data_IF_643542566219
#
_entry.id   IF_643542566219
#
_cell.length_a   1.000
_cell.length_b   1.000
_cell.length_c   1.000
_cell.angle_alpha   90.00
_cell.angle_beta   90.00
_cell.angle_gamma   90.00
#
_symmetry.space_group_name_H-M   'P 1'
#
loop_
_entity.id
_entity.type
_entity.pdbx_description
1 polymer ?
#
# COMPACT_ATOMS: atom_id res chain seq x y z
N UNK A 1 2.59 17.64 -3.06
CA UNK A 1 1.46 18.09 -2.23
C UNK A 1 1.27 16.53 -1.05
N UNK A 2 1.56 16.62 -0.15
CA UNK A 2 1.19 15.16 0.88
C UNK A 2 -0.30 14.68 0.81
N UNK A 3 -0.04 13.39 0.92
CA UNK A 3 -1.08 12.37 0.79
C UNK A 3 -1.38 12.16 2.36
N UNK A 4 -2.62 11.13 2.51
CA UNK A 4 -3.09 11.02 4.03
C UNK A 4 -1.64 10.40 4.87
N UNK A 5 -1.22 9.65 4.57
CA UNK A 5 0.17 9.42 5.06
C UNK A 5 0.92 10.55 5.93
N UNK A 6 0.14 11.59 5.42
CA UNK A 6 1.41 12.76 6.09
C UNK A 6 0.87 12.70 7.77
N UNK A 7 -0.03 12.02 8.50
CA UNK A 7 -0.45 12.60 9.82
C UNK A 7 -0.03 10.58 10.29
N UNK A 8 0.66 9.93 9.70
CA UNK A 8 1.26 8.20 10.08
C UNK A 8 1.84 8.90 10.99
N UNK A 9 2.36 7.90 11.98
CA UNK A 9 3.17 7.49 13.06
C UNK A 9 4.25 6.61 12.63
N UNK A 10 4.35 5.76 11.85
CA UNK A 10 4.91 4.64 11.16
C UNK A 10 6.08 5.47 10.60
N UNK A 11 7.04 5.84 10.85
CA UNK A 11 8.59 6.58 9.89
C UNK A 11 8.29 5.90 8.29
N UNK A 12 7.97 4.72 8.00
CA UNK A 12 7.13 3.84 6.88
C UNK A 12 6.53 4.27 6.13
N UNK A 13 5.40 4.19 6.90
CA UNK A 13 4.48 5.67 6.11
C UNK A 13 4.77 7.03 5.46
N UNK A 14 5.06 7.44 6.67
CA UNK A 14 6.15 8.86 6.46
C UNK A 14 6.48 9.17 5.05
N UNK A 15 7.86 7.67 4.66
CA UNK A 15 8.56 8.14 3.61
C UNK A 15 7.69 8.16 2.67
N UNK A 16 6.06 7.58 2.59
CA UNK A 16 5.55 7.51 1.12
C UNK A 16 4.56 9.02 1.10
N UNK A 17 4.53 9.77 2.20
CA UNK A 17 3.71 10.96 2.25
C UNK A 17 3.54 11.69 1.24
N UNK A 18 4.80 12.11 0.42
CA UNK A 18 4.75 12.64 -1.05
C UNK A 18 4.37 12.41 -1.74
N UNK A 19 4.42 10.43 -1.85
CA UNK A 19 3.89 9.95 -3.62
C UNK A 19 2.51 10.34 -4.33
N UNK A 20 2.39 10.69 -5.31
CA UNK A 20 1.37 11.15 -5.87
C UNK A 20 0.36 10.25 -5.86
N UNK A 21 0.58 8.78 -5.59
CA UNK A 21 -0.25 8.21 -5.42
C UNK A 21 -1.16 8.48 -4.31
N UNK A 22 -2.18 8.06 -3.96
CA UNK A 22 -3.39 8.80 -3.03
C UNK A 22 -3.90 7.75 -1.87
N UNK A 23 -2.52 7.15 -1.23
CA UNK A 23 -2.89 6.50 -0.19
C UNK A 23 -3.68 6.45 1.10
N UNK A 24 -4.28 5.39 1.07
CA UNK A 24 -4.49 5.23 2.84
C UNK A 24 -4.11 4.74 3.75
N UNK A 25 -4.19 4.63 5.00
CA UNK A 25 -3.66 3.44 5.91
C UNK A 25 -4.46 2.44 5.89
N UNK A 26 -4.55 1.39 6.85
CA UNK A 26 -5.26 0.30 6.54
C UNK A 26 -6.28 1.00 7.99
N UNK A 27 -7.60 0.94 7.48
CA UNK A 27 -8.12 1.14 8.31
C UNK A 27 -10.24 1.16 7.91
N UNK A 28 -11.03 1.29 8.47
CA UNK A 28 -12.24 1.30 8.20
C UNK A 28 -13.02 2.40 6.83
N UNK A 29 -12.18 3.63 6.80
CA UNK A 29 -11.85 4.69 6.01
C UNK A 29 -12.15 4.05 4.94
N UNK A 30 -10.64 3.50 4.58
CA UNK A 30 -10.19 2.82 3.50
C UNK A 30 -11.42 2.02 2.85
N UNK A 31 -12.35 0.69 3.42
CA UNK A 31 -12.75 -0.40 2.79
C UNK A 31 -14.20 0.54 2.74
N UNK A 32 -14.37 1.40 3.74
CA UNK A 32 -16.03 2.28 3.15
C UNK A 32 -15.72 2.91 1.97
N UNK A 33 -14.80 3.96 1.26
CA UNK A 33 -14.53 4.15 0.21
C UNK A 33 -14.65 3.39 -0.96
N UNK A 34 -13.34 1.91 -0.86
CA UNK A 34 -13.82 1.64 -1.64
C UNK A 34 -15.48 0.95 -2.20
N UNK A 35 -15.95 1.08 -0.93
CA UNK A 35 -17.55 0.44 -0.95
C UNK A 35 -18.15 1.54 -2.24
N UNK A 36 -17.72 2.73 -1.63
CA UNK A 36 -18.67 3.85 -1.78
C UNK A 36 -18.38 4.07 -3.52
N UNK A 37 -17.35 3.91 -3.74
CA UNK A 37 -16.69 4.07 -5.12
C UNK A 37 -16.87 2.98 -6.12
N UNK A 38 -17.00 1.66 -5.55
CA UNK A 38 -17.03 0.56 -6.16
C UNK A 38 -15.94 -0.19 -6.74
N UNK A 39 -15.15 0.32 -5.94
CA UNK A 39 -13.68 -0.13 -6.92
C UNK A 39 -12.63 -0.77 -5.96
N UNK A 40 -12.22 -1.99 -6.31
CA UNK A 40 -11.16 -3.12 -5.45
C UNK A 40 -10.32 -2.05 -4.64
N UNK A 41 -9.72 -2.91 -3.74
CA UNK A 41 -8.68 -2.50 -2.87
C UNK A 41 -6.88 -2.78 -3.65
N UNK A 42 -6.12 -1.82 -3.73
CA UNK A 42 -4.82 -2.12 -3.98
C UNK A 42 -3.92 -2.04 -2.54
N UNK A 43 -4.03 -3.41 -2.05
CA UNK A 43 -2.96 -3.66 -0.83
C UNK A 43 -1.64 -3.43 -1.19
N UNK A 44 -0.56 -2.49 -0.42
CA UNK A 44 0.64 -2.62 -0.57
C UNK A 44 1.31 -2.48 0.72
N UNK A 45 1.99 -3.59 1.00
CA UNK A 45 2.68 -4.14 2.72
C UNK A 45 4.53 -4.25 2.15
N UNK A 46 5.03 -3.25 3.18
CA UNK A 46 6.14 -3.52 3.23
C UNK A 46 7.01 -2.98 4.65
N UNK A 47 8.23 -2.79 4.83
CA UNK A 47 8.99 -2.08 6.10
C UNK A 47 10.28 -1.29 5.27
N UNK A 48 10.72 -0.65 6.44
CA UNK A 48 11.58 0.85 6.20
C UNK A 48 13.08 -0.03 5.99
N UNK A 49 13.51 -1.32 6.12
CA UNK A 49 14.96 -2.07 5.59
C UNK A 49 14.53 -2.72 4.60
N UNK A 50 12.98 -3.04 4.08
CA UNK A 50 12.95 -3.57 2.37
C UNK A 50 13.53 -2.74 1.46
N UNK A 51 14.57 -3.17 0.62
CA UNK A 51 15.61 -2.86 0.20
C UNK A 51 14.23 -2.98 -1.44
N UNK A 52 13.36 -3.52 -2.09
CA UNK A 52 12.62 -3.36 -2.84
C UNK A 52 11.59 -3.09 -2.66
N UNK A 53 11.07 -2.70 -1.42
CA UNK A 53 9.97 -1.52 -1.38
C UNK A 53 10.67 -0.26 -1.78
N UNK A 54 11.81 0.02 -1.29
CA UNK A 54 11.98 1.28 -1.86
C UNK A 54 12.13 1.25 -3.42
N UNK A 55 13.04 0.22 -4.22
CA UNK A 55 13.05 0.60 -5.69
C UNK A 55 11.60 0.73 -6.61
N UNK A 56 10.02 -0.15 -5.74
CA UNK A 56 8.79 0.04 -6.40
C UNK A 56 8.69 1.74 -6.01
N UNK A 57 8.90 1.89 -4.54
CA UNK A 57 8.01 3.26 -4.48
C UNK A 57 8.70 4.28 -5.74
N UNK A 58 10.26 3.90 -5.94
CA UNK A 58 10.66 5.17 -6.82
C UNK A 58 10.47 5.22 -8.28
N UNK A 59 10.04 3.87 -8.83
CA UNK A 59 10.29 3.04 -10.13
C UNK A 59 8.38 3.57 -10.53
N UNK A 60 7.62 3.00 -9.30
CA UNK A 60 5.85 2.93 -9.90
C UNK A 60 5.57 4.02 -9.13
N UNK A 61 5.23 3.89 -7.52
CA UNK A 61 4.62 5.09 -7.06
C UNK A 61 4.77 6.34 -6.97
N UNK A 62 6.04 7.09 -7.64
CA UNK A 62 6.58 8.19 -7.60
C UNK A 62 6.24 9.01 -9.18
N UNK A 63 5.64 8.13 -10.39
CA UNK A 63 5.02 7.72 -11.57
C UNK A 63 3.30 8.64 -11.50
N UNK A 64 3.30 9.98 -11.57
CA UNK A 64 2.18 10.82 -11.65
C UNK A 64 0.94 9.96 -12.92
N UNK A 65 1.44 8.95 -13.90
CA UNK A 65 0.57 8.70 -14.76
C UNK A 65 0.00 7.42 -13.90
N UNK A 66 0.82 6.74 -13.26
CA UNK A 66 0.49 5.64 -12.73
C UNK A 66 -0.39 5.73 -11.28
N UNK A 67 -0.17 7.13 -10.56
CA UNK A 67 -0.62 7.26 -9.27
C UNK A 67 -1.94 7.78 -9.84
N UNK A 68 -2.05 8.44 -11.40
CA UNK A 68 -3.61 9.16 -11.67
C UNK A 68 -4.27 7.67 -12.30
N UNK A 69 -3.60 6.68 -12.50
CA UNK A 69 -4.76 5.24 -13.06
C UNK A 69 -4.76 4.25 -11.66
N UNK A 70 -4.37 4.45 -10.46
CA UNK A 70 -4.37 3.75 -8.94
C UNK A 70 -5.29 4.61 -8.24
N UNK A 71 -5.75 6.01 -8.48
CA UNK A 71 -6.67 6.89 -8.36
C UNK A 71 -7.82 6.79 -9.22
N UNK A 72 -7.87 6.49 -10.28
CA UNK A 72 -9.17 5.81 -11.15
C UNK A 72 -9.98 4.95 -10.45
N UNK A 73 -8.75 3.72 -10.37
CA UNK A 73 -9.34 2.35 -10.57
C UNK A 73 -9.20 1.62 -9.56
N UNK A 74 -8.71 2.03 -8.21
CA UNK A 74 -8.78 1.49 -6.57
C UNK A 74 -8.59 2.03 -5.74
N UNK A 75 -8.63 1.87 -4.47
CA UNK A 75 -8.19 2.61 -3.50
C UNK A 75 -7.70 1.81 -2.70
N UNK A 76 -6.27 2.87 -2.87
CA UNK A 76 -4.84 2.05 -2.61
C UNK A 76 -4.16 2.27 -1.47
N UNK A 77 -3.95 1.33 -0.60
CA UNK A 77 -3.70 1.17 0.87
C UNK A 77 -2.26 0.77 1.20
N UNK A 78 -1.81 1.62 1.88
CA UNK A 78 -0.51 1.23 2.75
C UNK A 78 -0.12 0.56 3.63
N UNK A 79 0.38 -0.50 4.04
CA UNK A 79 0.64 -0.88 5.49
C UNK A 79 2.33 -0.95 5.84
N UNK A 80 2.83 -0.58 7.16
CA UNK A 80 3.80 -1.28 7.55
C UNK A 80 3.56 -2.44 8.25
N UNK A 81 4.41 -3.30 7.77
CA UNK A 81 4.62 -4.66 8.29
C UNK A 81 4.77 -4.95 9.81
N UNK A 82 5.20 -3.55 10.40
CA UNK A 82 6.07 -3.52 11.62
C UNK A 82 4.80 -2.95 12.93
N UNK A 83 4.22 -2.15 12.10
CA UNK A 83 2.71 -2.26 12.94
C UNK A 83 1.56 -2.51 12.70
N UNK A 84 1.62 -3.52 11.17
CA UNK A 84 0.42 -4.21 10.84
C UNK A 84 1.12 -5.52 10.94
N UNK A 85 1.37 -6.35 11.64
CA UNK A 85 1.85 -7.80 11.47
C UNK A 85 0.88 -8.64 11.38
N UNK A 86 -0.22 -8.44 12.05
CA UNK A 86 -1.38 -9.67 11.53
C UNK A 86 -2.19 -9.11 10.02
N UNK A 87 -2.23 -8.27 9.55
CA UNK A 87 -2.61 -7.57 8.13
C UNK A 87 -1.19 -8.77 7.16
N UNK A 88 -0.34 -8.57 7.95
CA UNK A 88 0.55 -8.96 6.47
C UNK A 88 0.98 -10.47 6.50
N UNK A 89 0.52 -11.04 7.82
CA UNK A 89 0.58 -12.43 7.90
C UNK A 89 -0.40 -12.98 7.35
N UNK A 90 -1.51 -12.61 7.26
CA UNK A 90 -3.20 -13.39 6.15
C UNK A 90 -2.80 -13.12 4.90
N UNK A 91 -2.23 -11.88 4.47
CA UNK A 91 -2.04 -11.54 2.96
C UNK A 91 -1.04 -12.29 2.87
N UNK A 92 -0.02 -12.21 3.43
CA UNK A 92 1.37 -13.16 3.02
C UNK A 92 0.90 -15.00 2.80
N UNK A 93 0.20 -15.21 3.42
CA UNK A 93 -0.29 -16.72 3.79
C UNK A 93 -0.84 -16.75 2.60
N UNK A 94 -1.96 -16.04 2.05
CA UNK A 94 -2.62 -16.03 0.74
C UNK A 94 -1.83 -15.90 -0.60
N UNK A 95 -0.73 -14.80 -0.76
CA UNK A 95 0.09 -14.98 -1.28
C UNK A 95 0.57 -16.20 -2.00
N UNK A 96 1.13 -16.70 -0.42
CA UNK A 96 2.13 -18.11 -0.89
C UNK A 96 1.04 -18.87 -1.59
N UNK A 97 0.06 -19.42 -1.06
CA UNK A 97 -1.20 -20.56 -1.72
C UNK A 97 -1.64 -19.80 -2.96
N UNK A 98 -1.79 -18.81 -3.00
CA UNK A 98 -1.86 -18.72 -4.71
C UNK A 98 -0.67 -18.46 -5.88
N UNK A 99 0.19 -17.98 -5.32
CA UNK A 99 1.38 -17.78 -6.10
C UNK A 99 3.10 -18.75 -6.08
N UNK A 100 2.65 -19.94 -4.90
CA UNK A 100 4.05 -20.87 -4.47
C UNK A 100 4.84 -20.16 -3.54
N UNK A 101 4.78 -18.78 -3.96
CA UNK A 101 6.00 -17.60 -3.11
C UNK A 101 5.64 -16.66 -2.08
N UNK A 102 6.28 -16.05 -1.61
CA UNK A 102 5.85 -14.82 -0.80
C UNK A 102 7.35 -14.02 -0.67
N UNK A 103 7.21 -12.69 -0.42
CA UNK A 103 8.04 -11.25 -0.25
C UNK A 103 7.50 -10.25 0.08
N UNK A 104 8.73 -9.65 -0.13
CA UNK A 104 7.91 -7.78 0.11
C UNK A 104 8.90 -7.38 -1.07
N UNK A 105 8.39 -6.10 -1.45
CA UNK A 105 6.82 -5.72 -1.42
C UNK A 105 5.62 -6.05 -1.58
N UNK A 106 4.97 -7.09 -0.58
CA UNK A 106 3.55 -7.57 -1.12
C UNK A 106 2.45 -6.70 -1.71
N UNK A 107 1.93 -7.08 -2.96
CA UNK A 107 1.08 -5.89 -3.85
C UNK A 107 0.02 -7.14 -3.78
N UNK A 108 -1.37 -6.91 -3.10
CA UNK A 108 -2.46 -7.86 -3.44
C UNK A 108 -3.45 -7.11 -4.12
N UNK A 109 -4.85 -7.46 -4.93
CA UNK A 109 -5.62 -7.02 -5.44
C UNK A 109 -6.85 -7.45 -5.49
#
# INVERSE_FOLDING_TARGET
MANRLASATSPYLLQHAENPVDWWEWGPEAFAEARRRGVPILLSVGYAACHWCHVMAHESFEDAAMAAYLKQHYVSIKVDREEGPDVDAVYMQATVAMTGQGGWPMTCV
#
